data_IF_506788380898
#
_entry.id   IF_506788380898
#
_cell.length_a   1.000
_cell.length_b   1.000
_cell.length_c   1.000
_cell.angle_alpha   90.00
_cell.angle_beta   90.00
_cell.angle_gamma   90.00
#
_symmetry.space_group_name_H-M   'P 1'
#
loop_
_entity.id
_entity.type
_entity.pdbx_description
1 polymer ?
#
# COMPACT_ATOMS: atom_id res chain seq x y z
N UNK A 1 72.89 -6.21 -9.57
CA UNK A 1 73.17 -5.84 -10.56
C UNK A 1 71.75 -6.14 -11.09
N UNK A 2 71.00 -5.17 -11.80
CA UNK A 2 70.20 -5.08 -12.68
C UNK A 2 68.86 -6.19 -12.56
N UNK A 3 67.61 -5.84 -13.70
CA UNK A 3 67.74 -4.74 -14.74
C UNK A 3 65.97 -4.36 -14.06
N UNK A 4 66.09 -2.89 -14.24
CA UNK A 4 64.80 -1.99 -14.55
C UNK A 4 63.79 -2.42 -15.60
N UNK A 5 62.93 -2.42 -15.50
CA UNK A 5 61.73 -2.23 -16.70
C UNK A 5 61.08 -1.13 -16.91
N UNK A 6 61.14 -0.19 -17.17
CA UNK A 6 60.15 1.09 -17.88
C UNK A 6 59.01 0.25 -18.49
N UNK A 7 57.91 1.55 -18.08
CA UNK A 7 57.14 1.87 -19.50
C UNK A 7 55.55 2.33 -18.81
N UNK A 8 55.51 3.35 -19.06
CA UNK A 8 54.47 4.50 -18.87
C UNK A 8 53.71 3.82 -19.68
N UNK A 9 52.21 4.50 -19.58
CA UNK A 9 51.49 4.44 -19.76
C UNK A 9 50.26 5.52 -19.09
N UNK A 10 50.14 7.11 -19.44
CA UNK A 10 49.14 7.64 -19.99
C UNK A 10 48.64 8.33 -18.60
N UNK A 11 48.51 9.95 -18.65
CA UNK A 11 47.28 10.24 -18.52
C UNK A 11 46.07 10.32 -18.87
N UNK A 12 45.16 10.37 -17.76
CA UNK A 12 43.71 10.94 -18.37
C UNK A 12 43.57 12.22 -16.63
N UNK A 13 43.73 13.39 -17.19
CA UNK A 13 43.20 14.63 -16.88
C UNK A 13 41.83 14.56 -16.73
N UNK A 14 41.15 14.25 -16.38
CA UNK A 14 39.18 14.43 -16.21
C UNK A 14 39.01 15.43 -15.21
N UNK A 15 38.80 16.64 -15.90
CA UNK A 15 38.35 18.04 -15.13
C UNK A 15 37.22 17.59 -14.43
N UNK A 16 37.37 17.41 -12.95
CA UNK A 16 36.20 18.57 -12.00
C UNK A 16 36.35 19.62 -12.77
N UNK A 17 34.73 19.85 -13.41
CA UNK A 17 34.18 21.14 -14.38
C UNK A 17 34.39 21.93 -12.52
N UNK A 18 35.03 23.23 -12.84
CA UNK A 18 35.31 24.18 -12.08
C UNK A 18 33.73 24.20 -11.52
N UNK A 19 33.75 24.55 -10.46
CA UNK A 19 32.58 24.89 -9.27
C UNK A 19 32.83 26.90 -9.78
N UNK A 20 31.54 27.18 -10.07
CA UNK A 20 31.33 28.79 -10.42
C UNK A 20 29.56 29.63 -9.79
N UNK A 21 29.77 29.78 -8.56
CA UNK A 21 28.04 30.52 -8.51
C UNK A 21 27.04 29.90 -7.88
N UNK A 22 26.71 29.77 -6.60
CA UNK A 22 25.45 29.14 -5.76
C UNK A 22 24.84 30.53 -5.48
N UNK A 23 24.66 31.34 -6.40
CA UNK A 23 24.48 32.91 -5.76
C UNK A 23 23.77 33.87 -6.90
N UNK A 24 22.49 32.93 -7.45
CA UNK A 24 21.60 34.03 -8.25
C UNK A 24 20.59 32.87 -9.06
N UNK A 25 19.70 32.05 -7.97
CA UNK A 25 18.41 31.68 -8.22
C UNK A 25 17.46 32.72 -7.27
N UNK A 26 16.60 33.05 -8.30
CA UNK A 26 15.47 34.01 -7.66
C UNK A 26 15.03 32.57 -6.25
N UNK A 27 14.66 32.80 -4.90
CA UNK A 27 14.36 32.43 -3.91
C UNK A 27 12.80 31.72 -4.52
N UNK A 28 12.65 30.92 -4.97
CA UNK A 28 11.29 29.93 -4.72
C UNK A 28 10.97 29.85 -3.62
N UNK A 29 9.39 30.14 -3.39
CA UNK A 29 8.82 29.89 -1.82
C UNK A 29 8.97 28.58 -1.32
N UNK A 30 9.83 28.26 -0.03
CA UNK A 30 9.84 26.82 0.21
C UNK A 30 8.78 26.01 0.46
N UNK A 31 7.67 27.04 -0.11
CA UNK A 31 6.38 26.03 0.91
C UNK A 31 5.26 25.74 -0.27
N UNK A 32 5.98 25.02 -1.06
CA UNK A 32 5.21 24.64 -2.21
C UNK A 32 5.80 22.87 -2.93
N UNK A 33 6.44 22.25 -2.10
CA UNK A 33 6.54 20.64 -1.69
C UNK A 33 5.04 20.12 -1.18
N UNK A 34 4.17 20.64 -1.97
CA UNK A 34 3.33 19.45 -2.63
C UNK A 34 3.58 17.98 -3.01
N UNK A 35 4.87 16.98 -2.68
CA UNK A 35 4.00 15.91 -2.73
C UNK A 35 3.08 15.69 -3.16
N UNK A 36 2.53 15.95 -4.26
CA UNK A 36 1.43 15.46 -5.33
C UNK A 36 1.29 13.92 -5.15
N UNK A 37 1.07 13.51 -4.20
CA UNK A 37 0.54 11.65 -4.22
C UNK A 37 -0.34 11.93 -5.40
N UNK A 38 0.25 10.95 -6.70
CA UNK A 38 -0.57 10.38 -7.53
C UNK A 38 -1.74 10.35 -7.55
N UNK A 39 -1.96 10.09 -6.49
CA UNK A 39 -3.66 8.77 -5.68
C UNK A 39 -4.47 9.95 -5.38
N UNK A 40 -3.77 11.51 -5.15
CA UNK A 40 -4.40 12.39 -4.81
C UNK A 40 -5.38 13.43 -5.99
N UNK A 41 -6.95 13.07 -5.81
CA UNK A 41 -7.94 13.54 -6.51
C UNK A 41 -8.38 14.86 -6.48
N UNK A 42 -8.10 15.59 -7.14
CA UNK A 42 -9.00 16.88 -6.53
C UNK A 42 -10.09 16.90 -7.06
N UNK A 43 -11.39 17.32 -6.40
CA UNK A 43 -12.72 17.03 -6.55
C UNK A 43 -13.24 18.21 -6.23
N UNK A 44 -13.69 18.59 -8.02
CA UNK A 44 -13.90 19.54 -8.79
C UNK A 44 -15.36 19.24 -8.10
N UNK A 45 -16.34 20.10 -8.30
CA UNK A 45 -17.85 20.12 -7.57
C UNK A 45 -18.22 20.24 -8.87
N UNK A 46 -19.18 18.93 -9.44
CA UNK A 46 -20.00 18.89 -10.37
C UNK A 46 -21.07 19.79 -10.23
N UNK A 47 -21.60 20.21 -10.46
CA UNK A 47 -22.80 21.13 -10.91
C UNK A 47 -24.39 20.47 -11.31
N UNK A 48 -24.64 19.79 -10.25
CA UNK A 48 -25.62 18.40 -10.14
C UNK A 48 -27.05 18.85 -11.34
N UNK A 49 -26.86 18.82 -12.65
CA UNK A 49 -28.07 19.74 -13.31
C UNK A 49 -29.36 18.59 -13.68
N UNK A 50 -29.76 18.70 -12.59
CA UNK A 50 -31.14 17.68 -12.58
C UNK A 50 -32.19 17.97 -13.64
N UNK A 51 -31.56 17.26 -14.80
CA UNK A 51 -32.60 16.94 -16.04
C UNK A 51 -33.25 15.73 -16.15
N UNK A 52 -35.11 16.61 -15.46
CA UNK A 52 -35.86 15.19 -15.75
C UNK A 52 -35.99 14.94 -17.22
N UNK A 53 -35.66 13.91 -18.04
CA UNK A 53 -36.23 13.65 -18.88
C UNK A 53 -37.24 12.51 -19.50
N UNK A 54 -38.17 12.58 -20.55
CA UNK A 54 -39.12 12.02 -20.44
C UNK A 54 -39.67 10.97 -19.98
N UNK A 55 -40.29 10.83 -19.10
CA UNK A 55 -40.96 8.98 -18.70
C UNK A 55 -40.99 8.32 -20.14
N UNK A 56 -40.75 6.80 -19.68
CA UNK A 56 -41.32 6.02 -21.24
C UNK A 56 -42.30 4.56 -19.99
N UNK A 57 -43.41 4.67 -20.48
CA UNK A 57 -44.01 3.72 -19.73
C UNK A 57 -44.26 2.41 -20.04
N UNK A 58 -42.92 1.75 -19.21
CA UNK A 58 -42.61 0.27 -19.83
C UNK A 58 -41.39 -0.42 -19.44
N UNK A 59 -40.41 0.11 -18.83
CA UNK A 59 -39.22 -0.14 -18.25
C UNK A 59 -39.57 -0.34 -16.81
N UNK A 60 -39.43 -1.21 -16.02
CA UNK A 60 -39.04 -1.46 -14.64
C UNK A 60 -37.43 -0.32 -14.34
N UNK A 61 -37.16 0.92 -14.36
CA UNK A 61 -36.81 1.93 -13.55
C UNK A 61 -36.80 1.21 -11.96
N UNK A 62 -35.30 0.76 -12.16
CA UNK A 62 -34.83 0.40 -10.74
C UNK A 62 -34.43 2.26 -10.18
N UNK A 63 -35.29 2.60 -9.87
CA UNK A 63 -35.10 3.85 -9.33
C UNK A 63 -33.90 3.36 -8.24
N UNK A 64 -32.83 4.02 -8.92
CA UNK A 64 -31.24 4.13 -8.24
C UNK A 64 -32.34 5.20 -6.99
N UNK A 65 -32.71 4.61 -5.95
CA UNK A 65 -32.73 5.31 -4.46
C UNK A 65 -31.29 5.56 -4.14
N UNK A 66 -31.61 6.36 -3.21
CA UNK A 66 -29.89 6.48 -2.88
C UNK A 66 -29.50 5.67 -1.82
N UNK A 67 -27.89 5.34 -2.22
CA UNK A 67 -27.65 4.24 -1.45
C UNK A 67 -27.56 4.64 0.40
N UNK A 68 -28.00 5.84 0.95
CA UNK A 68 -28.15 6.67 1.95
C UNK A 68 -29.39 7.58 1.88
N UNK A 69 -29.95 7.67 2.90
CA UNK A 69 -30.82 8.43 3.58
C UNK A 69 -30.34 9.79 3.58
N UNK A 70 -31.02 10.85 3.53
CA UNK A 70 -30.65 12.41 4.05
C UNK A 70 -29.60 12.28 4.93
N UNK A 71 -30.37 11.53 6.18
CA UNK A 71 -29.03 11.37 7.21
C UNK A 71 -28.31 10.52 7.27
N UNK A 72 -27.62 10.29 5.96
CA UNK A 72 -26.64 9.53 5.55
C UNK A 72 -26.52 8.13 6.79
N UNK A 73 -27.56 7.49 6.65
CA UNK A 73 -28.12 6.21 6.97
C UNK A 73 -28.06 5.56 5.47
N UNK A 74 -27.26 4.65 5.21
CA UNK A 74 -27.78 3.23 4.63
C UNK A 74 -28.61 2.76 4.08
N UNK A 75 -29.53 2.45 3.13
CA UNK A 75 -30.93 2.03 3.08
C UNK A 75 -30.83 0.38 3.30
N UNK A 76 -31.89 -0.25 3.49
CA UNK A 76 -31.83 -1.65 3.55
C UNK A 76 -31.29 -2.03 2.36
N UNK A 77 -31.70 -1.94 1.01
CA UNK A 77 -31.31 -2.49 -0.13
C UNK A 77 -29.89 -2.63 -0.62
N UNK A 78 -29.15 -1.10 -0.06
CA UNK A 78 -27.88 -1.02 0.28
C UNK A 78 -27.26 -2.27 1.01
N UNK A 79 -27.48 -2.38 2.17
CA UNK A 79 -27.04 -3.21 3.09
C UNK A 79 -27.13 -4.90 2.91
N UNK A 80 -27.95 -4.84 1.84
CA UNK A 80 -28.09 -6.22 2.03
C UNK A 80 -27.67 -6.18 0.73
N UNK A 81 -27.23 -5.57 -0.27
CA UNK A 81 -26.76 -5.79 -1.95
C UNK A 81 -25.31 -6.10 -0.90
N UNK A 82 -24.69 -5.09 -0.21
CA UNK A 82 -23.46 -5.08 0.43
C UNK A 82 -23.13 -6.55 1.02
N UNK A 83 -23.95 -7.52 1.98
CA UNK A 83 -24.05 -8.53 2.38
C UNK A 83 -24.02 -9.54 1.55
N UNK A 84 -24.66 -9.51 0.39
CA UNK A 84 -24.75 -10.37 -0.49
C UNK A 84 -23.66 -10.72 -1.33
N UNK A 85 -22.79 -9.38 -1.79
CA UNK A 85 -21.65 -8.80 -2.34
C UNK A 85 -20.52 -9.87 -1.46
N UNK A 86 -20.62 -9.77 -0.24
CA UNK A 86 -19.23 -10.14 0.70
C UNK A 86 -19.34 -11.70 0.98
N UNK A 87 -20.68 -12.42 1.29
CA UNK A 87 -21.47 -13.65 1.48
C UNK A 87 -21.02 -14.33 0.41
N UNK A 88 -20.68 -13.50 -0.88
CA UNK A 88 -20.12 -14.40 -1.81
C UNK A 88 -19.01 -14.43 -2.35
N UNK A 89 -18.26 -13.27 -1.53
CA UNK A 89 -16.85 -13.19 -2.06
C UNK A 89 -16.01 -14.28 -0.31
N UNK A 90 -17.21 -13.81 0.52
CA UNK A 90 -16.05 -14.85 1.74
C UNK A 90 -16.38 -16.19 1.85
N UNK A 91 -17.63 -16.93 0.84
CA UNK A 91 -17.88 -18.56 0.52
C UNK A 91 -16.39 -18.47 -0.05
N UNK A 92 -15.76 -18.20 -1.37
CA UNK A 92 -15.13 -18.30 -1.81
C UNK A 92 -13.36 -18.13 -1.17
N UNK A 93 -13.36 -17.21 -0.33
CA UNK A 93 -12.29 -16.85 0.51
C UNK A 93 -11.63 -17.51 1.24
N UNK A 94 -12.64 -18.71 1.76
CA UNK A 94 -11.93 -19.78 3.01
C UNK A 94 -11.38 -21.00 2.11
N UNK A 95 -12.39 -20.86 0.76
CA UNK A 95 -11.61 -21.64 -0.19
C UNK A 95 -9.79 -21.32 -0.59
N UNK A 96 -10.14 -20.18 -0.73
CA UNK A 96 -8.88 -19.45 -1.48
C UNK A 96 -7.77 -19.39 -0.20
N UNK A 97 -8.44 -18.95 0.86
CA UNK A 97 -7.13 -19.15 2.08
C UNK A 97 -6.37 -20.95 2.43
N UNK A 98 -7.11 -21.41 1.79
CA UNK A 98 -6.60 -22.75 1.65
C UNK A 98 -6.42 -23.58 0.36
N UNK A 99 -6.14 -22.21 -0.96
CA UNK A 99 -5.75 -22.54 -2.17
C UNK A 99 -4.75 -21.57 -2.52
N UNK A 100 -4.58 -20.97 -1.38
CA UNK A 100 -3.75 -19.13 -2.13
C UNK A 100 -2.13 -19.52 -1.61
N UNK A 101 -2.03 -20.46 -0.87
CA UNK A 101 -0.14 -20.13 -0.25
C UNK A 101 0.32 -21.95 -0.20
N UNK A 102 2.07 -22.18 -0.99
CA UNK A 102 2.03 -23.28 -0.79
C UNK A 102 2.24 -23.91 0.46
N UNK A 103 1.77 -23.43 1.70
CA UNK A 103 1.57 -23.52 2.84
C UNK A 103 0.26 -24.08 3.42
N UNK A 104 0.08 -25.00 4.40
CA UNK A 104 -1.55 -25.69 4.25
C UNK A 104 -1.60 -25.21 5.43
N UNK A 105 -2.75 -25.41 5.53
CA UNK A 105 -3.23 -24.60 7.62
C UNK A 105 -2.22 -25.49 8.15
N UNK A 106 -1.45 -26.86 8.15
CA UNK A 106 -0.74 -27.47 9.01
C UNK A 106 0.51 -26.96 9.05
N UNK A 107 0.99 -26.58 8.33
CA UNK A 107 2.11 -26.01 8.38
C UNK A 107 2.29 -24.30 9.07
N UNK A 108 1.29 -23.50 9.15
CA UNK A 108 1.31 -22.63 9.91
C UNK A 108 1.02 -23.07 11.52
N UNK A 109 0.19 -24.22 11.88
CA UNK A 109 0.54 -24.72 13.15
C UNK A 109 2.01 -25.15 13.58
N UNK A 110 2.58 -25.64 12.58
CA UNK A 110 3.79 -25.83 12.96
C UNK A 110 5.01 -24.93 13.11
N UNK A 111 4.52 -23.91 12.43
CA UNK A 111 5.84 -22.14 12.15
C UNK A 111 5.07 -21.39 13.64
N UNK A 112 4.12 -21.51 14.35
CA UNK A 112 3.37 -21.16 15.38
C UNK A 112 3.84 -22.18 16.82
N UNK A 113 4.08 -23.46 16.73
CA UNK A 113 4.50 -24.24 17.47
C UNK A 113 6.07 -24.20 17.93
N UNK A 114 6.87 -23.91 17.28
CA UNK A 114 8.26 -23.80 16.34
C UNK A 114 8.67 -22.51 17.45
N UNK A 115 7.60 -21.27 16.82
CA UNK A 115 7.71 -19.73 17.50
C UNK A 115 7.93 -19.90 19.02
N UNK A 116 6.80 -20.49 19.30
CA UNK A 116 6.16 -20.56 20.86
C UNK A 116 7.45 -21.54 22.03
N UNK A 117 7.90 -23.09 21.45
CA UNK A 117 9.02 -23.18 21.52
C UNK A 117 10.37 -22.30 22.07
N UNK A 118 11.16 -21.58 20.78
CA UNK A 118 11.97 -20.78 20.78
C UNK A 118 11.70 -19.99 21.65
N UNK A 119 10.46 -19.25 22.09
CA UNK A 119 10.35 -18.08 22.83
C UNK A 119 10.67 -18.81 24.45
N UNK A 120 9.79 -19.92 25.08
CA UNK A 120 9.94 -21.11 26.02
C UNK A 120 11.52 -20.93 26.42
N UNK A 121 12.29 -21.59 24.95
CA UNK A 121 13.92 -21.58 25.18
C UNK A 121 14.63 -20.52 26.18
N UNK A 122 14.04 -19.18 25.19
CA UNK A 122 14.44 -18.47 25.18
C UNK A 122 14.14 -17.46 26.76
N UNK A 123 13.08 -17.83 27.33
CA UNK A 123 12.57 -17.47 28.38
C UNK A 123 13.24 -18.07 29.45
N UNK A 124 13.93 -19.45 29.39
CA UNK A 124 14.57 -20.28 29.94
C UNK A 124 15.77 -19.86 30.65
N UNK A 125 16.34 -19.48 29.30
CA UNK A 125 17.69 -19.22 28.98
C UNK A 125 18.11 -17.97 30.08
N UNK A 126 16.95 -16.81 29.73
CA UNK A 126 16.76 -15.24 30.61
C UNK A 126 16.55 -15.57 32.19
N UNK A 127 15.96 -16.65 32.52
CA UNK A 127 15.46 -16.98 34.06
C UNK A 127 17.12 -17.31 34.83
N UNK A 128 17.49 -18.51 33.77
CA UNK A 128 18.90 -19.29 33.90
C UNK A 128 19.81 -18.27 34.62
N UNK A 129 20.18 -16.78 33.48
CA UNK A 129 20.90 -15.95 33.82
C UNK A 129 21.15 -14.65 34.91
N UNK A 130 19.46 -14.49 35.02
CA UNK A 130 18.84 -13.59 36.21
C UNK A 130 19.14 -14.78 37.75
N UNK A 131 19.19 -15.99 37.48
CA UNK A 131 19.14 -16.99 38.85
C UNK A 131 20.88 -16.83 39.20
N UNK A 132 21.80 -16.36 37.63
CA UNK A 132 23.09 -16.10 38.38
C UNK A 132 23.73 -17.82 37.96
N UNK A 133 22.99 -18.60 37.39
CA UNK A 133 23.65 -20.27 36.33
C UNK A 133 24.16 -19.96 35.66
#
# INVERSE_FOLDING_TARGET
>A
MTVAADRGRRGRVGGYGRVMSETDKPAGDPDTDTDTDDNIVDAEIVEESTELGPVSPGVPTTSLEPDYTEGGVPTFDYVRDKIEGRSTTAAGATELAGLGTDNTVADWDKKLEERNKAGADKLEEIRRQMRGE
#
